data_IF_473654215508
#
_entry.id   IF_473654215508
#
_cell.length_a   1.000
_cell.length_b   1.000
_cell.length_c   1.000
_cell.angle_alpha   90.00
_cell.angle_beta   90.00
_cell.angle_gamma   90.00
#
_symmetry.space_group_name_H-M   'P 1'
#
loop_
_entity.id
_entity.type
_entity.pdbx_description
1 polymer ?
#
# COMPACT_ATOMS: atom_id res chain seq x y z
N UNK A 1 -21.11 1.48 -6.70
CA UNK A 1 -19.87 2.82 -6.71
C UNK A 1 -19.39 2.48 -8.03
N UNK A 2 -19.14 3.52 -8.63
CA UNK A 2 -17.87 4.17 -9.76
C UNK A 2 -16.74 4.71 -9.27
N UNK A 3 -15.56 4.16 -9.62
CA UNK A 3 -14.33 4.57 -9.15
C UNK A 3 -13.91 5.22 -10.04
N UNK A 4 -13.05 6.51 -10.56
CA UNK A 4 -11.90 7.06 -11.53
C UNK A 4 -10.81 7.28 -11.57
N UNK A 5 -9.66 6.97 -12.64
CA UNK A 5 -8.50 7.49 -12.26
C UNK A 5 -8.12 8.41 -13.85
N UNK A 6 -7.47 8.84 -13.82
CA UNK A 6 -6.72 9.73 -15.29
C UNK A 6 -5.72 9.65 -15.18
N UNK A 7 -4.97 8.98 -16.05
CA UNK A 7 -3.16 8.57 -16.43
C UNK A 7 -3.14 9.71 -17.31
N UNK A 8 -2.28 10.42 -17.74
CA UNK A 8 -1.96 11.53 -18.89
C UNK A 8 -0.84 11.74 -18.79
N UNK A 9 0.24 11.38 -19.90
CA UNK A 9 1.65 11.46 -20.84
C UNK A 9 1.36 12.35 -21.85
N UNK A 10 2.82 13.12 -22.22
CA UNK A 10 2.99 13.82 -23.09
C UNK A 10 4.31 13.52 -23.30
N UNK A 11 4.88 13.40 -24.83
CA UNK A 11 6.25 13.33 -25.02
C UNK A 11 6.79 14.28 -24.65
N UNK A 12 6.85 15.64 -24.61
CA UNK A 12 7.51 16.65 -24.99
C UNK A 12 8.69 16.45 -26.12
N UNK A 13 9.81 16.69 -25.59
CA UNK A 13 10.75 17.04 -26.88
C UNK A 13 12.21 15.92 -26.74
N UNK A 14 11.31 14.69 -25.96
CA UNK A 14 12.06 13.34 -25.99
C UNK A 14 11.96 12.17 -27.50
N UNK A 15 12.94 11.41 -27.85
CA UNK A 15 12.95 10.76 -28.97
C UNK A 15 12.16 9.46 -28.49
N UNK A 16 10.90 9.21 -29.00
CA UNK A 16 10.03 8.25 -28.25
C UNK A 16 10.27 6.87 -29.08
N UNK A 17 10.86 7.02 -30.20
CA UNK A 17 11.32 5.50 -31.44
C UNK A 17 12.02 4.72 -30.35
N UNK A 18 13.78 5.92 -30.17
CA UNK A 18 14.59 5.04 -29.73
C UNK A 18 14.29 4.99 -28.20
N UNK A 19 12.97 5.22 -27.57
CA UNK A 19 12.87 4.95 -25.80
C UNK A 19 13.77 5.66 -24.95
N UNK A 20 14.10 6.87 -25.55
CA UNK A 20 14.66 8.59 -25.08
C UNK A 20 13.63 9.33 -24.54
N UNK A 21 12.94 9.05 -23.94
CA UNK A 21 11.69 9.55 -23.47
C UNK A 21 11.46 9.16 -22.08
N UNK A 22 10.70 10.82 -21.26
CA UNK A 22 10.60 10.70 -20.07
C UNK A 22 9.37 9.93 -19.69
N UNK A 23 8.90 8.98 -18.68
CA UNK A 23 8.07 7.89 -18.15
C UNK A 23 7.70 9.12 -17.17
N UNK A 24 7.94 10.47 -17.05
CA UNK A 24 7.14 11.08 -15.90
C UNK A 24 5.80 11.55 -16.79
N UNK A 25 4.73 11.28 -15.65
CA UNK A 25 3.03 11.43 -15.86
C UNK A 25 2.25 12.08 -14.81
N UNK A 26 1.26 12.18 -15.25
CA UNK A 26 0.21 12.53 -13.72
C UNK A 26 -1.20 11.35 -14.12
N UNK A 27 -1.37 11.40 -12.32
CA UNK A 27 -2.47 10.97 -12.06
C UNK A 27 -3.28 11.70 -11.19
N UNK A 28 -4.58 12.21 -12.20
CA UNK A 28 -5.74 12.57 -11.39
C UNK A 28 -7.14 11.84 -11.04
N UNK A 29 -7.36 11.81 -9.59
CA UNK A 29 -8.50 11.13 -8.97
C UNK A 29 -9.76 11.86 -8.88
N UNK A 30 -11.02 11.69 -9.00
CA UNK A 30 -12.31 11.67 -9.51
C UNK A 30 -12.76 13.29 -8.14
N UNK A 31 -11.95 12.74 -6.74
CA UNK A 31 -12.12 14.45 -5.67
C UNK A 31 -10.96 15.46 -6.35
N UNK A 32 -9.97 15.52 -7.41
CA UNK A 32 -9.76 16.46 -8.32
C UNK A 32 -7.75 16.13 -7.73
N UNK A 33 -7.41 15.57 -7.04
CA UNK A 33 -6.06 15.29 -6.83
C UNK A 33 -5.16 15.02 -7.62
N UNK A 34 -4.44 15.20 -7.87
CA UNK A 34 -3.48 15.05 -8.75
C UNK A 34 -1.89 14.68 -8.80
N UNK A 35 -1.64 14.00 -9.01
CA UNK A 35 0.08 13.42 -8.46
C UNK A 35 1.13 12.78 -9.37
N UNK A 36 2.21 12.62 -9.04
CA UNK A 36 3.15 12.80 -10.31
C UNK A 36 3.71 11.31 -10.01
N UNK A 37 3.28 10.90 -11.18
CA UNK A 37 4.23 9.53 -11.68
C UNK A 37 5.03 9.35 -12.87
N UNK A 38 5.88 8.20 -12.50
CA UNK A 38 6.56 7.99 -13.36
C UNK A 38 7.15 6.28 -13.38
N UNK A 39 7.77 5.57 -13.91
CA UNK A 39 8.41 4.25 -13.95
C UNK A 39 9.58 4.19 -12.85
N UNK A 40 9.83 3.08 -11.82
CA UNK A 40 10.88 3.03 -10.72
C UNK A 40 12.30 2.81 -11.29
N UNK A 41 13.11 3.64 -11.13
CA UNK A 41 14.53 3.53 -11.61
C UNK A 41 15.01 2.59 -11.52
N UNK A 42 14.74 1.48 -11.14
CA UNK A 42 14.96 0.25 -11.19
C UNK A 42 14.76 -0.70 -12.17
N UNK A 43 13.18 0.16 -13.21
CA UNK A 43 12.68 -0.49 -14.38
C UNK A 43 13.00 0.50 -15.35
N UNK A 44 13.26 1.47 -15.69
CA UNK A 44 13.51 2.54 -16.48
C UNK A 44 14.87 3.47 -15.75
N UNK A 45 16.14 3.25 -15.97
CA UNK A 45 17.41 4.11 -15.32
C UNK A 45 16.53 5.77 -15.56
N UNK A 46 17.90 6.77 -14.24
CA UNK A 46 17.32 7.63 -14.57
C UNK A 46 18.61 8.15 -15.75
N UNK A 47 18.32 9.48 -16.25
CA UNK A 47 17.11 10.77 -16.45
C UNK A 47 15.77 10.04 -17.15
N UNK A 48 15.37 9.19 -17.44
CA UNK A 48 14.11 9.07 -18.18
C UNK A 48 13.36 8.21 -17.02
N UNK A 49 13.26 8.07 -16.01
CA UNK A 49 12.29 8.05 -14.82
C UNK A 49 12.53 9.50 -13.87
N UNK A 50 11.71 9.01 -13.00
CA UNK A 50 11.74 10.05 -11.89
C UNK A 50 11.71 9.81 -10.70
N UNK A 51 12.54 9.47 -10.01
CA UNK A 51 12.68 9.16 -8.61
C UNK A 51 11.63 9.78 -7.47
N UNK A 52 11.45 10.66 -7.75
CA UNK A 52 10.52 11.78 -6.56
C UNK A 52 8.88 11.29 -6.87
N UNK A 53 8.97 10.71 -8.01
CA UNK A 53 7.45 10.59 -8.28
C UNK A 53 7.09 9.16 -7.96
N UNK A 54 6.02 9.02 -8.09
CA UNK A 54 5.34 7.56 -7.46
C UNK A 54 5.00 6.89 -8.62
N UNK A 55 5.40 5.29 -8.39
CA UNK A 55 5.46 4.39 -9.54
C UNK A 55 4.39 3.67 -9.17
N UNK A 56 3.79 2.55 -10.28
CA UNK A 56 2.83 1.80 -10.49
C UNK A 56 2.66 0.93 -9.39
N UNK A 57 3.61 0.23 -9.27
CA UNK A 57 4.27 -0.94 -7.91
C UNK A 57 3.82 -0.33 -6.48
N UNK A 58 4.53 0.76 -6.03
CA UNK A 58 3.96 1.74 -4.98
C UNK A 58 2.88 2.25 -4.45
N UNK A 59 1.82 2.44 -5.92
CA UNK A 59 0.20 2.64 -5.32
C UNK A 59 -0.70 1.39 -5.44
N UNK A 60 0.16 -0.01 -5.80
CA UNK A 60 -0.47 -0.78 -5.92
C UNK A 60 -0.47 -1.33 -4.36
N UNK A 61 0.95 -1.54 -3.90
CA UNK A 61 1.25 -1.47 -2.18
C UNK A 61 0.08 -0.87 -1.35
N UNK A 62 0.44 0.44 -1.81
CA UNK A 62 -0.75 1.28 -1.19
C UNK A 62 -1.88 1.27 -1.15
N UNK A 63 -2.32 0.98 -2.20
CA UNK A 63 -3.82 0.78 -2.20
C UNK A 63 -4.19 -0.61 -1.12
N UNK A 64 -3.45 -1.70 -0.90
CA UNK A 64 -3.97 -2.54 -0.98
C UNK A 64 -3.73 -2.19 1.44
N UNK A 65 -2.48 -1.58 1.44
CA UNK A 65 -2.01 -1.08 2.85
C UNK A 65 -3.05 -0.46 3.30
N UNK A 66 -4.04 0.84 2.65
CA UNK A 66 -4.94 1.86 2.92
C UNK A 66 -6.16 1.29 3.17
N UNK A 67 -6.68 0.04 2.11
CA UNK A 67 -7.98 -0.78 1.89
C UNK A 67 -7.70 -1.46 3.44
N UNK A 68 -6.53 -2.25 3.61
CA UNK A 68 -6.57 -3.04 4.81
C UNK A 68 -7.06 -2.29 6.45
N UNK A 69 -6.00 -0.91 6.63
CA UNK A 69 -6.41 0.11 7.13
C UNK A 69 -7.75 0.09 7.58
N UNK A 70 -8.63 0.84 7.04
CA UNK A 70 -9.79 1.02 6.95
C UNK A 70 -10.95 0.55 7.19
N UNK A 71 -10.74 -0.82 6.88
CA UNK A 71 -11.32 -2.07 7.32
C UNK A 71 -11.20 -2.42 8.85
N UNK A 72 -9.75 -2.15 9.03
CA UNK A 72 -9.27 -2.47 10.53
C UNK A 72 -9.89 -1.70 11.57
N UNK A 73 -9.96 -0.23 10.96
CA UNK A 73 -10.23 1.05 11.96
C UNK A 73 -11.89 0.62 12.02
N UNK A 74 -12.87 0.39 11.27
CA UNK A 74 -13.91 -0.04 11.38
C UNK A 74 -14.43 -0.71 12.21
N UNK A 75 -13.87 -1.77 12.34
CA UNK A 75 -13.79 -3.08 12.93
C UNK A 75 -14.12 -3.26 14.25
N UNK A 76 -12.83 -2.56 14.36
CA UNK A 76 -12.02 -1.83 15.83
C UNK A 76 -12.68 -0.93 16.67
N UNK A 77 -13.56 0.17 15.74
CA UNK A 77 -14.53 0.69 16.15
C UNK A 77 -15.98 0.21 16.73
N UNK A 78 -15.84 -0.90 15.97
CA UNK A 78 -17.23 -1.46 16.77
C UNK A 78 -17.29 -2.02 17.65
N UNK A 79 -16.43 -2.74 17.58
CA UNK A 79 -16.01 -3.38 19.09
C UNK A 79 -15.67 -2.44 20.31
N UNK A 80 -15.54 -1.29 19.82
CA UNK A 80 -14.90 -0.52 21.34
C UNK A 80 -13.35 -0.36 21.26
N UNK A 81 -12.57 -0.75 20.47
CA UNK A 81 -11.27 -0.98 20.54
C UNK A 81 -10.68 0.98 20.16
N UNK A 82 -10.31 1.09 20.86
CA UNK A 82 -10.07 2.88 20.32
C UNK A 82 -8.73 3.11 20.34
N UNK A 83 -8.53 3.20 18.74
CA UNK A 83 -7.26 3.17 18.09
C UNK A 83 -6.98 4.88 17.98
N UNK A 84 -5.78 5.02 18.62
CA UNK A 84 -5.16 6.66 18.44
C UNK A 84 -4.74 6.56 17.20
N UNK A 85 -3.88 5.90 16.47
CA UNK A 85 -2.92 5.69 15.69
C UNK A 85 -2.61 4.20 14.98
N UNK A 86 -2.47 4.43 13.63
CA UNK A 86 -1.63 3.24 12.80
C UNK A 86 -0.96 3.62 11.07
N UNK A 87 -0.38 3.34 11.63
CA UNK A 87 1.47 3.38 10.53
C UNK A 87 1.59 2.00 9.82
N UNK A 88 1.46 1.96 8.40
CA UNK A 88 1.86 0.55 7.81
C UNK A 88 3.15 0.71 7.15
N UNK A 89 4.21 0.26 6.89
CA UNK A 89 5.54 0.13 6.08
C UNK A 89 5.23 -1.29 5.05
N UNK A 90 4.44 -1.13 4.26
CA UNK A 90 4.05 -2.23 3.44
C UNK A 90 5.29 -2.02 2.54
N UNK A 91 5.53 -3.40 2.21
CA UNK A 91 6.77 -3.81 1.16
C UNK A 91 5.61 -4.96 0.11
N UNK A 92 6.35 -4.53 -0.91
CA UNK A 92 6.08 -5.49 -2.01
C UNK A 92 7.13 -6.26 -2.70
N UNK A 93 7.43 -7.58 -3.66
CA UNK A 93 8.26 -8.10 -4.08
C UNK A 93 7.68 -8.33 -4.96
N UNK A 94 8.69 -7.98 -6.44
CA UNK A 94 8.51 -8.64 -8.08
C UNK A 94 8.96 -9.54 -8.11
N UNK A 95 8.80 -11.03 -8.67
CA UNK A 95 9.47 -11.99 -9.13
C UNK A 95 8.65 -12.51 -10.80
N UNK A 96 9.11 -13.47 -11.37
CA UNK A 96 9.09 -13.88 -12.82
C UNK A 96 7.96 -15.06 -12.50
N UNK A 97 6.70 -14.94 -13.06
CA UNK A 97 6.12 -16.72 -13.04
C UNK A 97 6.58 -17.65 -14.17
N UNK A 98 6.36 -19.32 -14.68
CA UNK A 98 6.75 -19.43 -15.42
C UNK A 98 7.43 -19.70 -16.41
N UNK A 99 6.02 -18.21 -17.29
CA UNK A 99 6.28 -17.40 -19.20
C UNK A 99 7.26 -16.55 -18.91
N UNK A 100 7.97 -16.44 -17.61
CA UNK A 100 8.95 -15.10 -17.69
C UNK A 100 8.28 -13.43 -17.43
N UNK A 101 6.98 -13.36 -16.87
CA UNK A 101 6.24 -12.13 -16.93
C UNK A 101 6.48 -11.98 -15.64
N UNK A 102 6.91 -11.05 -15.28
CA UNK A 102 6.48 -9.84 -13.98
C UNK A 102 5.85 -9.64 -13.44
N UNK A 103 5.49 -10.31 -11.70
CA UNK A 103 4.05 -9.31 -11.30
C UNK A 103 4.69 -9.37 -9.76
N UNK A 104 3.85 -8.49 -9.40
CA UNK A 104 3.88 -8.44 -7.69
C UNK A 104 3.18 -9.63 -7.24
N UNK A 105 4.26 -10.51 -7.09
CA UNK A 105 3.45 -12.07 -5.77
C UNK A 105 3.80 -11.83 -4.61
N UNK A 106 4.41 -10.42 -4.16
CA UNK A 106 3.80 -11.07 -2.46
C UNK A 106 3.80 -9.46 -2.03
N UNK A 107 2.63 -8.84 -1.26
CA UNK A 107 2.60 -7.63 -0.39
C UNK A 107 3.08 -8.39 0.86
N UNK A 108 3.71 -7.43 1.75
CA UNK A 108 3.54 -8.01 3.19
C UNK A 108 3.60 -6.47 3.63
N UNK A 109 2.11 -6.43 4.67
CA UNK A 109 1.82 -5.37 5.60
C UNK A 109 2.47 -5.39 6.90
N UNK A 110 2.73 -4.22 7.56
CA UNK A 110 3.06 -4.29 8.82
C UNK A 110 2.57 -3.06 9.77
N UNK A 111 1.63 -3.67 9.90
CA UNK A 111 0.81 -2.18 10.46
C UNK A 111 1.43 -2.15 11.92
N UNK A 112 1.59 -0.63 12.29
CA UNK A 112 1.77 -0.53 13.66
C UNK A 112 0.31 0.01 14.51
N UNK A 113 0.03 -0.40 15.33
CA UNK A 113 -1.51 -0.12 15.95
C UNK A 113 -1.22 0.64 17.15
N UNK A 114 -1.25 1.84 17.89
CA UNK A 114 -1.59 2.00 18.99
C UNK A 114 -2.67 2.57 19.35
N UNK A 115 -3.40 1.58 20.32
CA UNK A 115 -4.95 2.21 21.26
C UNK A 115 -4.51 3.48 22.11
N UNK A 116 -5.60 4.14 22.06
CA UNK A 116 -5.57 4.91 23.40
C UNK A 116 -5.77 4.09 24.67
N UNK A 117 -6.65 3.24 24.78
CA UNK A 117 -6.45 2.38 25.61
C UNK A 117 -5.67 1.33 26.50
N UNK A 118 -4.42 1.16 26.31
CA UNK A 118 -3.21 -0.26 26.50
C UNK A 118 -3.60 -1.54 26.60
N UNK A 119 -5.21 -1.78 27.50
CA UNK A 119 -5.54 -3.08 27.85
C UNK A 119 -6.59 -3.61 26.59
N UNK A 120 -5.98 -3.63 25.28
CA UNK A 120 -6.35 -4.01 24.39
C UNK A 120 -5.52 -5.47 23.75
N UNK A 121 -5.89 -6.69 24.01
CA UNK A 121 -5.37 -8.05 23.85
C UNK A 121 -4.60 -7.84 22.74
N UNK A 122 -3.74 -8.61 22.68
CA UNK A 122 -2.87 -9.17 21.60
C UNK A 122 -3.81 -9.62 20.44
N UNK A 123 -4.77 -11.00 21.38
CA UNK A 123 -5.40 -11.97 19.82
C UNK A 123 -6.39 -10.73 19.42
N UNK A 124 -7.23 -10.05 19.99
CA UNK A 124 -8.33 -9.18 19.68
C UNK A 124 -7.73 -8.73 18.43
N UNK A 125 -6.70 -8.13 18.53
CA UNK A 125 -5.87 -7.12 17.63
C UNK A 125 -5.70 -8.04 16.14
N UNK A 126 -5.33 -9.32 16.61
CA UNK A 126 -4.90 -9.95 15.07
C UNK A 126 -6.04 -10.69 14.40
N UNK A 127 -7.46 -10.95 15.68
CA UNK A 127 -8.60 -11.03 14.96
C UNK A 127 -9.03 -9.91 14.18
N UNK A 128 -9.09 -8.62 14.01
CA UNK A 128 -9.17 -8.01 13.75
C UNK A 128 -8.26 -7.52 12.68
N UNK A 129 -7.31 -7.87 12.79
CA UNK A 129 -6.35 -7.73 11.38
C UNK A 129 -6.84 -9.08 9.92
N UNK A 130 -7.55 -10.00 10.56
CA UNK A 130 -8.03 -11.22 9.88
C UNK A 130 -9.46 -11.27 8.88
N UNK A 131 -9.99 -10.47 10.01
CA UNK A 131 -11.58 -9.71 9.50
C UNK A 131 -11.36 -8.61 8.41
N UNK A 132 -9.97 -7.75 8.32
CA UNK A 132 -9.96 -6.45 8.01
C UNK A 132 -9.01 -7.25 6.13
N UNK A 133 -8.55 -8.13 6.63
CA UNK A 133 -8.11 -9.19 5.31
C UNK A 133 -8.98 -9.20 4.53
N UNK A 134 -10.29 -9.93 5.14
CA UNK A 134 -10.94 -11.03 4.24
C UNK A 134 -12.16 -10.12 3.94
N UNK A 135 -12.45 -8.68 4.04
CA UNK A 135 -12.86 -7.80 3.95
C UNK A 135 -12.71 -6.45 2.74
N UNK A 136 -11.50 -6.95 3.04
CA UNK A 136 -10.27 -5.67 1.78
C UNK A 136 -10.76 -5.71 0.01
N UNK A 137 -11.24 -5.11 -0.23
CA UNK A 137 -11.88 -5.08 -1.48
C UNK A 137 -10.82 -5.21 -2.45
N UNK A 138 -9.37 -4.64 -2.05
CA UNK A 138 -8.40 -4.54 -2.79
C UNK A 138 -7.63 -5.77 -2.82
N UNK A 139 -7.59 -6.80 -1.52
CA UNK A 139 -7.06 -7.83 -1.46
C UNK A 139 -8.04 -8.82 -2.22
N UNK A 140 -9.36 -8.78 -2.13
CA UNK A 140 -10.49 -9.68 -2.94
C UNK A 140 -10.44 -9.57 -4.41
N UNK A 141 -9.34 -8.97 -5.03
CA UNK A 141 -9.41 -8.77 -6.32
C UNK A 141 -8.26 -8.49 -7.32
N UNK A 142 -7.40 -9.06 -6.47
CA UNK A 142 -5.80 -10.08 -6.73
C UNK A 142 -5.59 -11.03 -6.74
N UNK A 143 -4.12 -11.53 -7.14
CA UNK A 143 -3.81 -12.51 -7.18
C UNK A 143 -2.70 -12.63 -6.26
N UNK A 144 -1.98 -12.02 -5.97
CA UNK A 144 -1.10 -11.45 -4.89
C UNK A 144 -0.77 -12.04 -3.66
N UNK A 145 -0.05 -12.88 -3.15
CA UNK A 145 -0.03 -13.12 -1.88
C UNK A 145 0.47 -11.94 -0.96
N UNK A 146 -1.03 -11.89 0.14
CA UNK A 146 -0.46 -10.95 1.20
C UNK A 146 -0.86 -11.36 2.37
N UNK A 147 1.00 -11.33 3.11
CA UNK A 147 0.98 -11.25 4.34
C UNK A 147 1.13 -10.16 4.69
N UNK A 148 0.45 -10.62 6.58
CA UNK A 148 -0.05 -9.22 7.29
C UNK A 148 0.88 -9.76 8.72
N UNK A 149 1.96 -8.90 9.35
CA UNK A 149 2.58 -8.92 10.39
C UNK A 149 2.55 -7.98 11.02
N UNK A 150 1.62 -7.81 12.16
CA UNK A 150 1.79 -6.23 13.11
C UNK A 150 3.04 -6.31 13.61
N UNK A 151 3.19 -5.25 13.90
CA UNK A 151 4.42 -4.64 14.87
C UNK A 151 4.49 -4.99 16.30
N UNK A 152 4.65 -5.92 17.16
CA UNK A 152 4.41 -6.40 18.05
C UNK A 152 5.06 -5.16 18.86
N UNK A 153 4.33 -5.23 20.12
CA UNK A 153 4.68 -3.58 21.19
C UNK A 153 5.03 -4.79 22.49
N UNK A 154 5.77 -5.01 22.64
CA UNK A 154 6.23 -5.73 24.58
C UNK A 154 5.36 -5.16 25.37
N UNK A 155 4.46 -5.96 25.90
CA UNK A 155 3.30 -5.12 27.27
C UNK A 155 4.75 -5.42 28.70
N UNK A 156 6.08 -4.89 28.37
CA UNK A 156 6.90 -4.88 28.94
C UNK A 156 7.54 -3.61 29.76
N UNK A 157 6.42 -2.96 30.74
CA UNK A 157 7.13 -1.87 31.66
C UNK A 157 6.10 -0.56 31.49
N UNK A 158 4.58 -1.21 32.93
CA UNK A 158 4.03 -0.90 33.77
C UNK A 158 4.56 -1.60 35.02
N UNK A 159 4.88 -2.46 35.65
CA UNK A 159 5.27 -2.25 37.12
C UNK A 159 6.42 -1.89 37.64
N UNK A 160 6.19 -0.29 37.91
CA UNK A 160 7.23 0.26 38.92
C UNK A 160 5.84 1.79 39.41
N UNK A 161 5.63 1.65 40.83
CA UNK A 161 5.17 2.50 41.65
C UNK A 161 3.74 2.34 42.28
#
# INVERSE_FOLDING_TARGET
MLSTARVAWTRGDGDFLSGRYSRAHTLTFDGGVTIAGSSSPSVVPLPLSVEAAVDPEEMFIASLAACHMLWFLDFARRIGADVASYTDEATGELTKDADGRSWVSKVTLRPDVRYADPVVPRRLTETLHHQAHQACFIANSVKTDIAIEPVEHNQEERHHG
#
